data_IF_613017342538
#
_entry.id   IF_613017342538
#
_cell.length_a   1.000
_cell.length_b   1.000
_cell.length_c   1.000
_cell.angle_alpha   90.00
_cell.angle_beta   90.00
_cell.angle_gamma   90.00
#
_symmetry.space_group_name_H-M   'P 1'
#
loop_
_entity.id
_entity.type
_entity.pdbx_description
1 polymer ?
#
# COMPACT_ATOMS: atom_id res chain seq x y z
N UNK A 1 -10.26 -6.26 -19.69
CA UNK A 1 -10.80 -7.49 -19.11
C UNK A 1 -10.04 -7.98 -18.45
N UNK A 2 -10.58 -8.20 -17.19
CA UNK A 2 -10.12 -8.74 -15.87
C UNK A 2 -9.97 -10.04 -16.57
N UNK A 3 -8.93 -11.22 -16.21
CA UNK A 3 -8.99 -12.28 -16.07
C UNK A 3 -9.60 -12.92 -15.14
N UNK A 4 -10.01 -14.10 -14.93
CA UNK A 4 -11.30 -14.46 -14.54
C UNK A 4 -10.58 -15.64 -13.73
N UNK A 5 -10.29 -15.82 -12.36
CA UNK A 5 -9.86 -16.68 -11.53
C UNK A 5 -10.07 -17.78 -11.80
N UNK A 6 -8.78 -19.13 -11.90
CA UNK A 6 -9.04 -20.39 -12.38
C UNK A 6 -9.93 -20.88 -11.60
N UNK A 7 -10.65 -21.54 -11.64
CA UNK A 7 -11.91 -22.63 -10.47
C UNK A 7 -10.73 -23.80 -9.86
N UNK A 8 -9.78 -23.79 -10.46
CA UNK A 8 -9.20 -24.77 -9.85
C UNK A 8 -7.93 -24.53 -8.68
N UNK A 9 -7.59 -23.39 -8.64
CA UNK A 9 -7.08 -22.22 -7.32
C UNK A 9 -7.83 -22.50 -6.54
N UNK A 10 -9.07 -22.64 -6.24
CA UNK A 10 -9.78 -22.51 -5.13
C UNK A 10 -11.16 -22.77 -5.57
N UNK A 11 -12.56 -23.21 -4.72
CA UNK A 11 -13.35 -23.41 -4.95
C UNK A 11 -14.55 -23.09 -5.62
N UNK A 12 -15.32 -23.32 -5.57
CA UNK A 12 -16.07 -21.99 -7.01
C UNK A 12 -16.82 -21.04 -6.01
N UNK A 13 -16.95 -21.21 -4.70
CA UNK A 13 -17.54 -20.68 -3.91
C UNK A 13 -16.48 -19.61 -3.20
N UNK A 14 -15.32 -20.04 -3.10
CA UNK A 14 -14.22 -19.09 -2.81
C UNK A 14 -13.98 -18.36 -3.90
N UNK A 15 -13.84 -18.71 -5.12
CA UNK A 15 -13.58 -17.77 -6.44
C UNK A 15 -14.45 -16.61 -6.74
N UNK A 16 -15.23 -16.71 -6.02
CA UNK A 16 -16.54 -15.35 -6.60
C UNK A 16 -16.29 -14.26 -5.37
N UNK A 17 -15.65 -15.11 -4.18
CA UNK A 17 -15.49 -13.89 -3.11
C UNK A 17 -13.81 -12.96 -3.16
N UNK A 18 -13.24 -14.23 -4.02
CA UNK A 18 -11.64 -13.80 -4.60
C UNK A 18 -11.90 -12.70 -5.50
N UNK A 19 -12.69 -12.84 -6.57
CA UNK A 19 -12.89 -11.92 -7.54
C UNK A 19 -13.46 -10.47 -6.74
N UNK A 20 -14.69 -10.29 -6.01
CA UNK A 20 -14.96 -9.27 -5.61
C UNK A 20 -13.73 -8.44 -4.37
N UNK A 21 -12.91 -9.64 -3.43
CA UNK A 21 -11.98 -9.08 -2.67
C UNK A 21 -10.85 -8.36 -3.95
N UNK A 22 -10.07 -8.80 -5.08
CA UNK A 22 -9.06 -8.16 -5.68
C UNK A 22 -9.90 -7.14 -6.01
N UNK A 23 -11.18 -6.91 -6.56
CA UNK A 23 -11.56 -5.31 -6.79
C UNK A 23 -11.91 -4.73 -6.45
N UNK A 24 -12.24 -4.92 -4.58
CA UNK A 24 -12.19 -4.12 -4.01
C UNK A 24 -11.05 -3.71 -3.64
N UNK A 25 -9.52 -4.78 -3.48
CA UNK A 25 -8.27 -4.25 -2.79
C UNK A 25 -7.87 -2.63 -4.09
N UNK A 26 -8.49 -3.63 -5.01
CA UNK A 26 -7.91 -2.21 -6.56
C UNK A 26 -9.00 -0.96 -6.20
N UNK A 27 -9.89 -1.14 -5.62
CA UNK A 27 -11.06 -0.08 -5.34
C UNK A 27 -10.42 1.17 -4.72
N UNK A 28 -10.46 2.75 -5.03
CA UNK A 28 -9.74 3.39 -4.72
C UNK A 28 -10.37 4.10 -3.41
N UNK A 29 -11.45 3.33 -2.71
CA UNK A 29 -11.99 3.96 -1.13
C UNK A 29 -10.40 2.63 -0.39
N UNK A 30 -10.62 1.68 -0.47
CA UNK A 30 -9.35 1.11 0.08
C UNK A 30 -7.92 1.71 0.23
N UNK A 31 -7.63 2.36 -0.79
CA UNK A 31 -5.79 2.65 -0.99
C UNK A 31 -6.10 4.03 -0.38
N UNK A 32 -7.44 4.88 -0.53
CA UNK A 32 -7.69 6.49 -0.04
C UNK A 32 -7.02 6.67 1.06
N UNK A 33 -7.51 6.03 1.74
CA UNK A 33 -6.71 6.35 3.39
C UNK A 33 -5.25 6.27 3.55
N UNK A 34 -5.01 5.09 3.48
CA UNK A 34 -3.54 4.71 3.30
C UNK A 34 -2.72 5.53 2.58
N UNK A 35 -3.42 5.75 1.35
CA UNK A 35 -2.60 7.13 0.68
C UNK A 35 -2.50 8.18 0.48
N UNK A 36 -3.44 8.74 1.50
CA UNK A 36 -3.71 9.97 1.87
C UNK A 36 -2.85 10.28 3.27
N UNK A 37 -2.62 9.03 4.35
CA UNK A 37 -1.62 9.15 5.02
C UNK A 37 -0.48 9.04 4.65
N UNK A 38 -0.30 7.90 3.53
CA UNK A 38 1.43 8.51 3.10
C UNK A 38 1.78 9.46 2.40
N UNK A 39 0.81 10.11 1.79
CA UNK A 39 1.37 11.72 1.00
C UNK A 39 1.21 13.05 2.43
N UNK A 40 0.42 12.65 3.39
CA UNK A 40 0.90 14.09 4.45
C UNK A 40 1.88 13.57 5.44
N UNK A 41 2.86 12.18 5.47
CA UNK A 41 3.43 11.78 6.30
C UNK A 41 4.81 11.77 5.73
N UNK A 42 4.85 11.33 4.18
CA UNK A 42 5.93 10.61 3.58
C UNK A 42 6.91 12.36 3.46
N UNK A 43 7.08 13.79 3.55
CA UNK A 43 7.85 14.58 3.40
C UNK A 43 8.83 14.38 4.53
N UNK A 44 8.43 13.89 5.99
CA UNK A 44 9.39 13.56 6.84
C UNK A 44 10.39 12.21 6.88
N UNK A 45 10.64 11.69 6.02
CA UNK A 45 11.03 10.40 4.93
C UNK A 45 12.13 10.75 3.82
N UNK A 46 11.93 11.86 3.07
CA UNK A 46 12.94 12.41 2.32
C UNK A 46 13.93 12.15 2.16
N UNK A 47 14.79 12.34 3.83
CA UNK A 47 16.34 12.64 3.91
C UNK A 47 16.41 10.36 4.72
N UNK A 48 15.88 9.76 4.29
CA UNK A 48 15.60 8.67 5.17
C UNK A 48 17.14 7.87 4.46
N UNK A 49 17.89 8.47 3.80
CA UNK A 49 18.79 8.14 3.10
C UNK A 49 20.34 8.33 3.85
N UNK A 50 19.82 9.60 4.56
CA UNK A 50 20.81 9.67 4.97
C UNK A 50 21.47 9.50 6.47
N UNK A 51 19.91 8.98 7.01
CA UNK A 51 20.05 8.64 8.20
C UNK A 51 20.55 7.09 8.43
N UNK A 52 20.31 5.73 7.29
CA UNK A 52 20.75 4.73 7.30
C UNK A 52 22.24 4.55 6.73
N UNK A 53 22.78 6.09 5.73
CA UNK A 53 24.29 6.00 5.56
C UNK A 53 24.85 6.53 6.92
N UNK A 54 24.64 7.51 8.00
CA UNK A 54 25.53 7.66 8.96
C UNK A 54 25.34 6.87 9.92
N UNK A 55 24.28 5.37 9.75
CA UNK A 55 24.23 4.80 10.91
C UNK A 55 23.61 5.58 12.52
N UNK A 56 22.92 6.81 11.85
CA UNK A 56 21.97 7.25 13.02
C UNK A 56 20.53 6.68 13.02
N UNK A 57 19.87 6.35 14.38
CA UNK A 57 18.92 5.60 14.85
C UNK A 57 18.06 6.81 14.11
N UNK A 58 17.05 5.80 13.15
CA UNK A 58 15.90 7.11 12.86
C UNK A 58 14.78 7.71 14.18
N UNK A 59 14.53 8.79 14.06
CA UNK A 59 13.77 9.14 14.66
C UNK A 59 12.35 8.44 15.78
N UNK A 60 12.25 8.65 16.57
CA UNK A 60 10.98 7.97 17.17
C UNK A 60 9.97 8.16 16.72
N UNK A 61 9.28 9.28 16.27
CA UNK A 61 8.29 9.68 15.65
C UNK A 61 7.98 9.11 14.46
N UNK A 62 8.80 8.29 13.77
CA UNK A 62 8.53 7.19 12.60
C UNK A 62 8.29 6.28 13.21
N UNK A 63 8.56 5.82 14.32
CA UNK A 63 8.01 4.28 14.98
C UNK A 63 6.23 4.80 15.30
N UNK A 64 5.98 5.70 15.83
CA UNK A 64 4.90 6.35 16.43
C UNK A 64 4.20 6.31 14.64
N UNK A 65 4.84 6.77 13.79
CA UNK A 65 3.72 7.03 12.45
C UNK A 65 3.59 5.67 11.78
N UNK A 66 5.03 4.86 12.16
CA UNK A 66 4.47 3.45 11.64
C UNK A 66 3.38 2.61 12.36
N UNK A 67 3.15 2.61 13.62
CA UNK A 67 2.39 1.99 14.65
C UNK A 67 0.73 2.56 14.35
N UNK A 68 0.95 4.28 13.59
CA UNK A 68 -0.54 4.97 13.49
C UNK A 68 -0.93 3.86 11.75
N UNK A 69 0.69 3.95 11.16
CA UNK A 69 -0.16 2.93 9.87
C UNK A 69 -0.52 1.72 10.03
N UNK A 70 -0.13 1.00 11.07
CA UNK A 70 -0.72 -0.28 11.25
C UNK A 70 -2.00 -0.19 11.61
N UNK A 71 -2.49 0.51 12.81
CA UNK A 71 -3.61 1.08 12.82
C UNK A 71 -4.91 1.05 11.70
N UNK A 72 -4.58 2.01 11.06
CA UNK A 72 -5.23 2.38 9.99
C UNK A 72 -5.41 0.95 8.68
N UNK A 73 -4.45 1.20 8.44
CA UNK A 73 -4.46 -0.69 7.57
C UNK A 73 -5.39 -1.62 8.34
N UNK A 74 -5.51 -1.90 9.81
CA UNK A 74 -5.40 -3.04 10.39
C UNK A 74 -7.51 -2.78 10.79
N UNK A 75 -7.59 -1.29 10.67
CA UNK A 75 -9.10 -1.51 10.82
C UNK A 75 -9.71 -1.34 9.36
N UNK A 76 -8.81 -0.21 8.05
CA UNK A 76 -8.95 -0.17 6.95
C UNK A 76 -9.81 -2.22 6.10
N UNK A 77 -8.81 -2.93 6.92
CA UNK A 77 -8.71 -4.60 6.10
C UNK A 77 -9.71 -5.27 7.32
N UNK A 78 -10.05 -4.99 8.42
CA UNK A 78 -11.32 -5.43 9.22
C UNK A 78 -12.71 -4.94 8.66
N UNK A 79 -13.34 -3.58 8.12
CA UNK A 79 -13.71 -2.91 7.54
C UNK A 79 -14.64 -3.30 6.24
N UNK A 80 -13.34 -3.72 5.60
CA UNK A 80 -13.68 -4.32 4.16
C UNK A 80 -13.56 -5.93 3.96
N UNK A 81 -12.99 -6.28 5.38
CA UNK A 81 -13.77 -8.16 5.29
C UNK A 81 -14.86 -8.31 5.75
N UNK A 82 -15.38 -7.51 6.70
CA UNK A 82 -16.92 -7.55 7.50
C UNK A 82 -17.74 -7.14 6.19
N UNK A 83 -17.79 -5.72 5.26
CA UNK A 83 -18.83 -5.48 4.37
C UNK A 83 -18.82 -6.82 3.59
N UNK A 84 -17.98 -7.55 2.80
CA UNK A 84 -17.93 -8.52 2.08
C UNK A 84 -18.19 -9.86 3.01
N UNK A 85 -18.62 -9.88 4.34
CA UNK A 85 -18.29 -11.34 5.20
C UNK A 85 -17.33 -12.48 4.73
N UNK A 86 -16.56 -11.69 4.92
CA UNK A 86 -15.66 -12.90 4.58
C UNK A 86 -14.59 -12.54 6.15
N UNK A 87 -14.69 -14.17 6.56
CA UNK A 87 -13.67 -14.02 7.68
C UNK A 87 -12.07 -14.01 7.44
N UNK A 88 -11.25 -13.73 8.59
CA UNK A 88 -9.73 -13.50 8.38
C UNK A 88 -9.24 -14.34 7.80
N UNK A 89 -9.80 -15.86 8.66
CA UNK A 89 -9.26 -17.26 8.55
C UNK A 89 -9.19 -17.29 6.47
N UNK A 90 -10.74 -17.41 6.17
CA UNK A 90 -10.55 -17.29 4.53
C UNK A 90 -9.57 -16.17 3.65
N UNK A 91 -9.74 -14.86 4.48
CA UNK A 91 -8.90 -14.07 3.96
C UNK A 91 -7.58 -14.61 3.72
N UNK A 92 -6.71 -15.11 4.84
CA UNK A 92 -5.54 -16.10 4.79
C UNK A 92 -5.43 -16.98 3.81
N UNK A 93 -6.40 -17.98 3.70
CA UNK A 93 -6.32 -18.41 3.01
C UNK A 93 -5.79 -18.62 1.30
N UNK A 94 -6.93 -17.52 1.34
CA UNK A 94 -6.76 -16.73 0.10
C UNK A 94 -5.49 -16.29 -0.69
N UNK A 95 -4.32 -15.22 0.68
CA UNK A 95 -3.77 -14.95 0.58
C UNK A 95 -2.22 -16.18 0.10
N UNK A 96 -2.75 -16.95 0.84
CA UNK A 96 -1.45 -17.90 0.59
C UNK A 96 -1.52 -18.98 -0.43
N UNK A 97 -2.82 -18.88 -0.93
CA UNK A 97 -3.13 -19.66 -2.34
C UNK A 97 -2.58 -18.28 -3.76
N UNK A 98 -2.41 -17.08 -3.61
CA UNK A 98 -2.25 -16.25 -4.39
C UNK A 98 -0.86 -15.89 -4.90
N UNK A 99 -0.15 -16.52 -3.22
CA UNK A 99 1.25 -15.88 -3.29
C UNK A 99 2.16 -17.39 -4.28
N UNK A 100 1.20 -18.35 -4.58
CA UNK A 100 1.95 -19.39 -5.11
C UNK A 100 1.22 -19.18 -6.73
N UNK A 101 0.36 -18.18 -6.64
CA UNK A 101 -0.54 -18.00 -8.05
C UNK A 101 0.26 -17.35 -9.19
N UNK A 102 0.39 -17.84 -10.64
CA UNK A 102 1.17 -17.31 -11.36
C UNK A 102 0.32 -15.84 -11.76
N UNK A 103 1.76 -15.15 -12.06
CA UNK A 103 1.55 -13.55 -12.52
C UNK A 103 0.36 -12.86 -13.16
N UNK A 104 -0.44 -13.57 -13.86
CA UNK A 104 -1.81 -12.98 -14.96
C UNK A 104 -2.85 -12.95 -13.04
N UNK A 105 -2.79 -13.55 -12.31
CA UNK A 105 -3.50 -13.27 -11.29
C UNK A 105 -3.40 -12.25 -10.41
N UNK A 106 -2.22 -11.76 -10.20
CA UNK A 106 -1.65 -10.98 -8.91
C UNK A 106 -1.71 -9.69 -9.55
N UNK A 107 -2.55 -9.02 -10.68
CA UNK A 107 -3.07 -7.77 -10.71
C UNK A 107 -3.61 -7.28 -9.91
N UNK A 108 -2.90 -5.87 -8.84
CA UNK A 108 -3.79 -5.49 -7.29
C UNK A 108 -2.95 -6.36 -6.68
N UNK A 109 -2.62 -7.29 -6.47
CA UNK A 109 -2.10 -8.11 -5.25
C UNK A 109 -0.49 -7.43 -5.42
N UNK A 110 0.29 -7.52 -5.76
CA UNK A 110 1.46 -7.17 -5.56
C UNK A 110 1.37 -5.60 -4.59
N UNK A 111 0.53 -4.58 -4.93
CA UNK A 111 0.52 -3.01 -4.71
C UNK A 111 -0.02 -3.32 -2.97
N UNK A 112 -1.11 -4.37 -2.84
CA UNK A 112 -1.84 -4.89 -1.52
C UNK A 112 -0.58 -5.40 -0.93
N UNK A 113 0.01 -6.36 -1.29
CA UNK A 113 1.26 -7.15 -0.46
C UNK A 113 2.54 -5.76 -0.33
N UNK A 114 2.95 -5.19 -1.22
CA UNK A 114 3.79 -3.73 -0.68
C UNK A 114 3.06 -3.20 1.19
N UNK A 115 1.36 -3.18 0.96
CA UNK A 115 1.26 -1.95 1.91
C UNK A 115 1.07 -3.00 3.14
N UNK A 116 0.34 -4.60 3.22
CA UNK A 116 0.18 -5.36 4.11
C UNK A 116 1.69 -5.27 4.76
N UNK A 117 2.80 -5.39 3.45
CA UNK A 117 4.39 -5.73 4.30
C UNK A 117 4.86 -4.34 4.90
N UNK A 118 4.56 -3.06 4.25
CA UNK A 118 4.83 -1.66 5.14
C UNK A 118 4.01 -1.86 6.25
N UNK A 119 2.74 -2.50 6.28
CA UNK A 119 2.17 -2.17 7.52
C UNK A 119 3.02 -3.36 9.00
N UNK A 120 3.40 -4.43 8.36
CA UNK A 120 3.68 -5.25 9.68
C UNK A 120 5.78 -5.36 9.68
N UNK A 121 6.42 -4.72 8.41
CA UNK A 121 7.70 -4.16 8.50
C UNK A 121 8.05 -2.88 8.74
N UNK A 122 8.85 -2.64 9.41
CA UNK A 122 9.14 -1.48 10.00
C UNK A 122 10.51 -0.80 8.52
N UNK A 123 10.95 -1.43 8.45
CA UNK A 123 11.96 -1.17 7.20
C UNK A 123 11.34 -0.96 5.53
N UNK A 124 10.15 -1.68 5.28
CA UNK A 124 9.39 -1.75 4.06
C UNK A 124 8.52 -0.43 4.13
N UNK A 125 8.06 -0.21 5.68
CA UNK A 125 7.45 1.18 5.67
C UNK A 125 7.89 2.31 5.47
N UNK A 126 9.65 2.49 5.69
CA UNK A 126 10.52 3.55 5.39
C UNK A 126 10.58 3.84 4.61
N UNK A 127 11.22 2.88 3.39
CA UNK A 127 11.26 2.41 2.15
C UNK A 127 10.02 2.89 1.65
N UNK A 128 8.85 2.95 1.96
CA UNK A 128 7.61 3.00 1.09
C UNK A 128 7.18 4.40 1.07
N UNK A 129 7.38 5.35 2.57
CA UNK A 129 7.38 6.54 3.22
C UNK A 129 8.94 7.49 2.21
N UNK A 130 9.89 6.56 2.19
CA UNK A 130 10.82 7.89 1.48
C UNK A 130 10.51 7.74 -0.22
N UNK A 131 10.30 6.36 -0.71
CA UNK A 131 9.90 6.68 -2.22
C UNK A 131 8.64 7.19 -2.41
N UNK A 132 8.04 7.99 -1.64
CA UNK A 132 6.77 8.90 -1.37
C UNK A 132 7.07 9.92 -1.30
N UNK A 133 8.40 10.51 -0.46
CA UNK A 133 8.41 11.73 -0.28
C UNK A 133 9.54 12.08 -1.14
N UNK A 134 10.58 11.12 -2.02
CA UNK A 134 11.05 11.42 -2.81
C UNK A 134 10.74 12.32 -4.33
N UNK A 135 9.45 11.09 -4.56
CA UNK A 135 8.11 11.59 -5.48
C UNK A 135 7.64 12.83 -5.37
N UNK A 136 7.07 12.96 -3.97
CA UNK A 136 6.64 14.24 -3.81
C UNK A 136 7.48 15.89 -4.01
N UNK A 137 9.00 15.72 -3.91
CA UNK A 137 9.49 17.01 -3.79
C UNK A 137 9.27 17.03 -5.37
N UNK A 138 10.21 16.00 -6.09
CA UNK A 138 10.59 16.05 -7.73
C UNK A 138 8.48 16.85 -7.78
N UNK A 139 7.88 16.62 -8.00
CA UNK A 139 6.77 17.20 -8.05
C UNK A 139 6.51 18.26 -7.72
N UNK A 140 6.63 18.78 -6.92
CA UNK A 140 6.86 20.38 -6.29
C UNK A 140 7.99 21.03 -6.81
N UNK A 141 9.12 20.57 -7.13
CA UNK A 141 10.52 20.98 -7.78
C UNK A 141 9.89 21.35 -9.53
N UNK A 142 9.01 19.96 -10.21
CA UNK A 142 8.30 20.59 -11.32
C UNK A 142 7.48 21.60 -11.42
N UNK A 143 6.56 21.45 -10.42
CA UNK A 143 5.64 22.91 -10.17
C UNK A 143 6.06 24.15 -10.65
N UNK A 144 7.63 24.39 -9.30
CA UNK A 144 8.03 25.24 -9.01
C UNK A 144 8.34 25.83 -10.35
N UNK A 145 9.44 25.31 -10.94
CA UNK A 145 9.61 25.76 -12.58
C UNK A 145 9.01 25.97 -13.46
N UNK A 146 7.90 25.53 -13.38
CA UNK A 146 6.51 25.71 -14.42
C UNK A 146 5.82 26.89 -14.21
N UNK A 147 5.63 26.68 -13.16
CA UNK A 147 5.45 28.70 -12.50
C UNK A 147 6.13 29.63 -12.75
N UNK A 148 7.65 29.29 -12.47
CA UNK A 148 8.19 30.61 -12.37
C UNK A 148 8.32 30.54 -14.10
N UNK A 149 8.27 29.86 -15.30
CA UNK A 149 8.41 29.89 -16.51
C UNK A 149 6.70 30.69 -16.63
N UNK A 150 5.92 30.53 -16.39
CA UNK A 150 4.66 30.90 -16.98
C UNK A 150 4.28 32.29 -16.19
N UNK A 151 5.35 32.73 -15.16
CA UNK A 151 5.38 34.46 -14.57
C UNK A 151 6.71 35.35 -15.41
N UNK A 152 6.93 34.55 -16.35
CA UNK A 152 8.29 35.27 -17.46
C UNK A 152 7.68 35.57 -19.23
N UNK A 153 6.23 34.94 -19.04
CA UNK A 153 5.95 35.13 -20.51
C UNK A 153 4.75 36.16 -20.75
#
# INVERSE_FOLDING_TARGET
MAARVPRELLPAEDAEGFERMLMALDEPHFQASVRAFVREHCGAFAEAGDFDSSGTGHPLAWTELHSRYRALFDQQLEEFLAGEGISREAFLKLARALSRAGTPWRSGWEAFLAEVTASEDYTAFVATMHAAGCRQLAEADEAARTVELQSLS
#
